data_IF_036795163558
#
_entry.id   IF_036795163558
#
_cell.length_a   1.000
_cell.length_b   1.000
_cell.length_c   1.000
_cell.angle_alpha   90.00
_cell.angle_beta   90.00
_cell.angle_gamma   90.00
#
_symmetry.space_group_name_H-M   'P 1'
#
loop_
_entity.id
_entity.type
_entity.pdbx_description
1 polymer ?
#
# COMPACT_ATOMS: atom_id res chain seq x y z
N UNK A 1 5.50 29.26 22.02
CA UNK A 1 4.49 28.31 21.83
C UNK A 1 5.30 26.84 21.50
N UNK A 2 5.34 25.53 22.47
CA UNK A 2 6.01 24.61 22.22
C UNK A 2 5.71 23.71 20.94
N UNK A 3 6.05 23.42 19.56
CA UNK A 3 5.47 22.82 18.58
C UNK A 3 5.50 21.52 19.41
N UNK A 4 4.66 20.95 19.51
CA UNK A 4 4.64 19.48 20.06
C UNK A 4 4.28 18.57 18.57
N UNK A 5 5.55 18.55 18.66
CA UNK A 5 5.59 17.82 16.89
C UNK A 5 5.13 16.61 17.13
N UNK A 6 3.97 16.14 16.84
CA UNK A 6 2.76 14.82 17.04
C UNK A 6 3.58 14.17 16.69
N UNK A 7 3.63 13.01 17.81
CA UNK A 7 4.53 11.58 17.24
C UNK A 7 3.76 10.74 15.74
N UNK A 8 4.34 10.42 15.34
CA UNK A 8 3.99 9.78 14.42
C UNK A 8 3.27 8.68 14.05
N UNK A 9 1.69 8.66 13.68
CA UNK A 9 0.48 7.86 14.08
C UNK A 9 0.96 6.62 13.79
N UNK A 10 1.50 5.31 14.17
CA UNK A 10 1.57 4.13 13.76
C UNK A 10 0.25 3.63 13.70
N UNK A 11 0.02 2.98 12.89
CA UNK A 11 -0.47 2.48 11.90
C UNK A 11 -0.38 0.72 11.00
N UNK A 12 0.46 0.47 12.34
CA UNK A 12 1.17 -0.69 11.42
C UNK A 12 -0.55 -2.17 11.52
N UNK A 13 -0.72 -2.19 12.85
CA UNK A 13 -1.84 -3.25 12.81
C UNK A 13 -3.15 -3.24 11.72
N UNK A 14 -3.13 -1.75 11.44
CA UNK A 14 -4.29 -1.89 10.90
C UNK A 14 -3.98 -2.34 8.96
N UNK A 15 -2.76 -1.88 9.17
CA UNK A 15 -2.22 -2.55 7.74
C UNK A 15 -2.38 -4.37 7.74
N UNK A 16 -1.80 -4.75 8.55
CA UNK A 16 -2.05 -6.25 8.85
C UNK A 16 -3.91 -6.38 9.24
N UNK A 17 -4.47 -6.04 9.81
CA UNK A 17 -5.91 -6.10 9.37
C UNK A 17 -6.11 -5.97 7.71
N UNK A 18 -5.51 -5.28 6.93
CA UNK A 18 -6.09 -5.37 6.06
C UNK A 18 -5.56 -6.18 5.21
N UNK A 19 -4.09 -6.81 5.32
CA UNK A 19 -3.88 -8.01 4.92
C UNK A 19 -4.43 -9.08 5.18
N UNK A 20 -5.13 -9.50 6.97
CA UNK A 20 -5.44 -10.49 7.01
C UNK A 20 -7.20 -10.36 6.07
N UNK A 21 -7.55 -9.04 6.14
CA UNK A 21 -9.43 -8.98 5.10
C UNK A 21 -8.82 -9.38 3.60
N UNK A 22 -7.99 -9.13 3.15
CA UNK A 22 -7.55 -9.59 1.94
C UNK A 22 -7.38 -10.67 1.79
N UNK A 23 -6.62 -11.84 2.75
CA UNK A 23 -6.53 -13.35 2.52
C UNK A 23 -7.70 -13.97 2.55
N UNK A 24 -8.55 -13.21 3.75
CA UNK A 24 -10.08 -14.08 4.36
C UNK A 24 -10.81 -14.07 2.63
N UNK A 25 -10.86 -12.96 1.97
CA UNK A 25 -12.09 -12.12 1.25
C UNK A 25 -11.98 -13.17 0.08
N UNK A 26 -10.59 -13.60 -0.19
CA UNK A 26 -9.83 -13.34 -1.52
C UNK A 26 -10.45 -15.15 -2.05
N UNK A 27 -10.86 -15.83 -1.37
CA UNK A 27 -11.39 -17.06 -2.11
C UNK A 27 -13.37 -16.82 -2.82
N UNK A 28 -13.46 -15.70 -1.98
CA UNK A 28 -15.02 -15.21 -2.71
C UNK A 28 -14.57 -14.48 -3.99
N UNK A 29 -13.81 -13.73 -4.07
CA UNK A 29 -13.35 -12.55 -5.41
C UNK A 29 -12.91 -13.56 -6.22
N UNK A 30 -12.23 -14.53 -5.88
CA UNK A 30 -11.69 -15.78 -6.63
C UNK A 30 -12.71 -16.18 -7.81
N UNK A 31 -14.17 -16.59 -7.15
CA UNK A 31 -14.88 -17.06 -7.37
C UNK A 31 -15.96 -16.09 -8.71
N UNK A 32 -15.82 -15.04 -7.80
CA UNK A 32 -16.36 -13.66 -8.65
C UNK A 32 -15.18 -13.98 -10.40
N UNK A 33 -14.27 -13.43 -10.17
CA UNK A 33 -13.20 -13.28 -11.21
C UNK A 33 -13.36 -14.35 -12.84
N UNK A 34 -13.54 -15.72 -11.90
CA UNK A 34 -13.58 -17.22 -13.17
C UNK A 34 -14.53 -16.17 -13.68
N UNK A 35 -15.60 -15.93 -13.49
CA UNK A 35 -16.81 -15.48 -14.25
C UNK A 35 -16.96 -14.08 -14.53
N UNK A 36 -16.47 -13.48 -14.38
CA UNK A 36 -16.41 -11.58 -14.66
C UNK A 36 -16.21 -11.75 -16.26
N UNK A 37 -16.78 -10.66 -16.51
CA UNK A 37 -16.26 -10.23 -17.80
C UNK A 37 -15.11 -8.97 -18.10
N UNK A 38 -14.41 -9.23 -18.46
CA UNK A 38 -12.89 -8.30 -18.49
C UNK A 38 -12.58 -7.29 -19.67
N UNK A 39 -13.03 -8.08 -20.42
CA UNK A 39 -13.03 -6.84 -21.72
C UNK A 39 -14.31 -5.33 -21.26
N UNK A 40 -15.15 -5.87 -20.61
CA UNK A 40 -16.08 -5.05 -19.78
C UNK A 40 -15.49 -3.81 -18.84
N UNK A 41 -14.65 -4.57 -18.00
CA UNK A 41 -14.50 -4.07 -16.32
C UNK A 41 -13.14 -4.74 -15.61
N UNK A 42 -12.32 -4.89 -17.00
CA UNK A 42 -10.58 -5.20 -16.90
C UNK A 42 -10.18 -4.19 -15.29
N UNK A 43 -10.74 -3.50 -14.54
CA UNK A 43 -10.36 -2.69 -13.18
C UNK A 43 -10.82 -2.98 -12.20
N UNK A 44 -11.68 -4.82 -12.37
CA UNK A 44 -12.68 -5.13 -11.33
C UNK A 44 -11.70 -5.33 -9.65
N UNK A 45 -10.85 -6.00 -10.24
CA UNK A 45 -10.13 -5.94 -8.39
C UNK A 45 -9.19 -5.10 -8.32
N UNK A 46 -8.88 -3.77 -8.92
CA UNK A 46 -8.08 -2.71 -8.33
C UNK A 46 -9.05 -1.81 -7.92
N UNK A 47 -10.14 -2.07 -8.59
CA UNK A 47 -11.88 -1.07 -7.61
C UNK A 47 -11.81 -1.79 -6.90
N UNK A 48 -11.60 -2.98 -6.44
CA UNK A 48 -12.13 -3.68 -5.67
C UNK A 48 -11.84 -3.33 -4.00
N UNK A 49 -10.11 -3.41 -4.39
CA UNK A 49 -8.96 -3.31 -3.24
C UNK A 49 -9.46 -1.90 -3.27
N UNK A 50 -8.88 -0.99 -4.06
CA UNK A 50 -9.50 0.65 -3.52
C UNK A 50 -10.49 0.90 -2.75
N UNK A 51 -11.62 0.09 -3.14
CA UNK A 51 -13.21 0.42 -2.44
C UNK A 51 -12.85 0.33 -0.44
N UNK A 52 -12.31 -1.01 -0.86
CA UNK A 52 -11.79 -1.57 0.49
C UNK A 52 -11.17 -0.82 1.27
N UNK A 53 -10.10 -0.63 0.64
CA UNK A 53 -9.02 0.40 0.93
C UNK A 53 -9.53 1.64 1.73
N UNK A 54 -10.34 2.54 0.93
CA UNK A 54 -10.99 3.49 1.44
C UNK A 54 -11.68 3.40 2.43
N UNK A 55 -12.03 2.27 2.44
CA UNK A 55 -13.45 1.95 3.97
C UNK A 55 -12.67 1.60 5.28
N UNK A 56 -12.06 0.76 4.95
CA UNK A 56 -11.36 -0.22 6.31
C UNK A 56 -10.33 0.60 6.70
N UNK A 57 -9.83 1.16 5.65
CA UNK A 57 -8.03 1.71 6.86
C UNK A 57 -8.50 3.34 6.12
N UNK A 58 -8.24 4.03 4.99
CA UNK A 58 -8.41 5.18 5.24
C UNK A 58 -9.75 5.98 6.22
N UNK A 59 -10.85 5.60 6.24
CA UNK A 59 -12.06 6.31 7.20
C UNK A 59 -11.76 5.50 8.05
N UNK A 60 -11.41 4.58 8.78
CA UNK A 60 -11.02 4.65 9.76
C UNK A 60 -10.04 5.30 10.98
N UNK A 61 -8.87 5.37 10.13
CA UNK A 61 -7.71 6.58 10.58
C UNK A 61 -7.91 7.42 10.39
N UNK A 62 -8.13 8.53 9.05
CA UNK A 62 -8.66 9.83 9.39
C UNK A 62 -9.84 10.29 9.38
N UNK A 63 -11.39 9.38 9.44
CA UNK A 63 -12.42 9.87 9.08
C UNK A 63 -12.93 10.38 8.10
N UNK A 64 -13.74 11.07 8.12
CA UNK A 64 -14.55 11.51 7.17
C UNK A 64 -13.64 12.63 6.06
N UNK A 65 -13.85 12.92 4.95
CA UNK A 65 -13.30 14.19 4.53
C UNK A 65 -12.12 14.09 4.33
N UNK A 66 -10.96 13.40 4.83
CA UNK A 66 -9.36 13.52 4.54
C UNK A 66 -9.02 11.94 4.27
N UNK A 67 -7.88 12.17 3.12
CA UNK A 67 -8.03 11.44 2.16
C UNK A 67 -6.20 10.85 2.41
N UNK A 68 -6.10 9.07 2.13
CA UNK A 68 -5.00 8.42 1.98
C UNK A 68 -4.44 8.56 0.63
N UNK A 69 -3.33 8.28 0.06
CA UNK A 69 -3.32 8.06 -1.08
C UNK A 69 -3.35 6.71 -1.26
N UNK A 70 -4.31 6.46 -2.60
CA UNK A 70 -4.39 5.45 -3.46
C UNK A 70 -3.36 4.21 -3.38
N UNK A 71 -4.40 2.73 -2.72
CA UNK A 71 -3.07 2.05 -3.26
C UNK A 71 -2.87 1.86 -5.11
N UNK A 72 -1.39 1.55 -5.32
CA UNK A 72 -0.99 1.31 -6.75
C UNK A 72 -1.04 2.56 -7.43
N UNK A 73 -1.59 2.45 -8.83
CA UNK A 73 -1.84 3.54 -9.36
C UNK A 73 -3.19 3.88 -9.57
N UNK A 74 -3.94 3.07 -8.72
CA UNK A 74 -5.78 3.16 -8.84
C UNK A 74 -6.51 4.06 -8.39
N UNK A 75 -7.14 4.62 -9.18
CA UNK A 75 -7.97 5.57 -8.62
C UNK A 75 -9.14 5.80 -7.93
N UNK A 76 -8.74 7.00 -7.13
CA UNK A 76 -9.67 7.32 -5.77
C UNK A 76 -11.88 6.60 -6.37
N UNK A 77 -12.14 6.21 -6.04
CA UNK A 77 -13.67 5.35 -5.92
C UNK A 77 -14.94 6.44 -5.51
N UNK A 78 -14.88 6.54 -4.00
CA UNK A 78 -15.73 7.14 -3.36
C UNK A 78 -15.94 8.53 -3.68
N UNK A 79 -14.69 9.40 -4.12
CA UNK A 79 -14.73 10.59 -3.90
C UNK A 79 -13.37 10.94 -5.24
N UNK A 80 -14.00 10.45 -6.37
CA UNK A 80 -13.03 10.50 -7.71
C UNK A 80 -12.17 11.75 -7.57
N UNK A 81 -12.68 12.82 -7.59
CA UNK A 81 -12.04 14.41 -7.46
C UNK A 81 -11.35 14.72 -6.60
N UNK A 82 -11.47 14.10 -5.21
CA UNK A 82 -10.21 14.42 -4.31
C UNK A 82 -9.31 13.80 -3.99
N UNK A 83 -8.41 14.95 -3.50
CA UNK A 83 -6.96 14.73 -3.37
C UNK A 83 -6.55 13.79 -1.98
N UNK A 84 -5.45 13.13 -1.99
CA UNK A 84 -4.81 12.80 -0.79
C UNK A 84 -3.88 13.68 -0.02
N UNK A 85 -4.34 13.93 0.97
CA UNK A 85 -3.42 14.35 2.18
C UNK A 85 -2.64 14.20 2.93
N UNK A 86 -2.49 12.38 3.08
CA UNK A 86 -2.03 11.77 3.54
C UNK A 86 -1.47 10.65 2.89
N UNK A 87 0.17 10.33 3.30
CA UNK A 87 0.22 8.70 2.83
C UNK A 87 0.89 7.87 3.95
N UNK A 88 1.25 6.65 3.50
CA UNK A 88 1.73 5.63 4.52
C UNK A 88 3.43 5.42 4.53
N UNK A 89 3.71 6.14 5.44
CA UNK A 89 5.43 5.37 5.38
C UNK A 89 5.84 4.19 5.59
N UNK A 90 6.98 3.33 5.40
CA UNK A 90 7.41 2.49 5.78
C UNK A 90 8.83 2.56 6.58
N UNK A 91 9.10 2.04 7.24
CA UNK A 91 10.11 1.32 8.06
C UNK A 91 10.91 0.02 7.49
N UNK A 92 11.81 -0.73 7.45
CA UNK A 92 11.85 -2.23 7.24
C UNK A 92 12.93 -2.29 8.63
N UNK A 93 12.54 -3.16 9.49
CA UNK A 93 12.85 -3.35 10.66
C UNK A 93 14.21 -4.23 10.77
N UNK A 94 14.35 -4.80 9.53
CA UNK A 94 14.89 -6.12 9.45
C UNK A 94 15.74 -6.36 8.56
N UNK A 95 17.51 -6.69 8.60
CA UNK A 95 17.89 -7.13 7.56
C UNK A 95 18.43 -8.32 7.18
N UNK A 96 17.04 -8.39 5.93
CA UNK A 96 16.60 -9.70 5.32
C UNK A 96 17.98 -9.87 4.72
N UNK A 97 18.86 -11.13 4.94
CA UNK A 97 19.61 -11.45 3.93
C UNK A 97 18.55 -12.24 2.36
N UNK A 98 18.86 -11.50 1.57
CA UNK A 98 17.97 -11.86 0.92
C UNK A 98 18.26 -12.07 -0.66
N UNK A 99 17.71 -13.33 -0.55
CA UNK A 99 18.32 -14.25 -2.04
C UNK A 99 16.67 -13.96 -3.15
N UNK A 100 16.60 -12.57 -3.76
CA UNK A 100 16.42 -12.99 -4.96
C UNK A 100 16.32 -11.21 -5.28
N UNK A 101 16.32 -10.56 -6.09
CA UNK A 101 16.69 -9.81 -7.45
C UNK A 101 16.02 -8.38 -7.08
N UNK A 102 15.29 -8.02 -5.67
CA UNK A 102 14.45 -7.17 -5.43
C UNK A 102 15.43 -6.27 -4.31
N UNK A 103 16.39 -7.34 -3.64
CA UNK A 103 16.98 -6.07 -2.63
C UNK A 103 18.29 -6.42 -2.76
N UNK A 104 19.03 -6.20 -3.59
CA UNK A 104 20.68 -6.62 -3.68
C UNK A 104 21.15 -5.52 -3.39
N UNK A 105 20.46 -3.82 -3.16
CA UNK A 105 21.38 -2.61 -2.58
C UNK A 105 20.77 -3.12 -1.43
N UNK A 106 22.00 -3.52 -0.43
CA UNK A 106 22.02 -3.81 0.92
C UNK A 106 22.24 -2.12 1.62
N UNK A 107 21.66 -0.63 0.58
CA UNK A 107 21.64 0.52 0.98
C UNK A 107 19.98 1.32 1.14
N UNK A 108 19.58 0.54 1.55
CA UNK A 108 17.96 1.77 1.29
C UNK A 108 18.09 2.59 3.08
N UNK A 109 19.32 2.41 3.69
CA UNK A 109 19.76 3.53 4.61
C UNK A 109 19.04 4.52 4.53
N UNK A 110 18.32 5.13 5.02
CA UNK A 110 18.00 6.73 5.07
C UNK A 110 17.04 7.22 3.71
N UNK A 111 16.17 6.15 3.16
CA UNK A 111 15.15 6.32 2.43
C UNK A 111 14.00 6.42 3.06
N UNK A 112 12.96 7.53 2.65
CA UNK A 112 11.72 7.76 2.57
C UNK A 112 10.74 6.90 2.14
N UNK A 113 10.75 5.85 2.52
CA UNK A 113 9.72 4.45 1.87
C UNK A 113 8.00 4.53 2.02
N UNK A 114 7.37 4.57 1.17
CA UNK A 114 5.86 4.42 0.80
C UNK A 114 5.40 3.47 0.52
N UNK A 115 4.50 3.27 1.58
CA UNK A 115 3.80 1.93 1.33
C UNK A 115 2.89 1.87 -0.47
N UNK A 116 2.94 1.62 -1.35
CA UNK A 116 2.34 1.47 -2.52
C UNK A 116 0.99 0.12 -3.01
N UNK A 117 1.60 -0.63 -2.36
CA UNK A 117 0.61 -2.07 -2.92
C UNK A 117 0.90 -3.44 -1.87
N UNK A 118 0.29 -4.30 -2.38
CA UNK A 118 0.54 -5.52 -1.83
C UNK A 118 0.42 -6.24 -2.92
N UNK A 119 2.02 -7.36 -2.83
CA UNK A 119 2.60 -8.46 -3.99
C UNK A 119 2.91 -9.80 -3.63
N UNK A 120 2.65 -10.36 -4.27
CA UNK A 120 2.95 -11.69 -3.87
C UNK A 120 4.14 -12.30 -5.34
N UNK A 121 5.32 -13.04 -4.50
CA UNK A 121 5.91 -14.09 -5.90
C UNK A 121 5.32 -15.11 -6.08
N UNK A 122 4.87 -14.96 -7.96
CA UNK A 122 4.92 -16.05 -8.51
C UNK A 122 5.69 -16.07 -9.49
N UNK A 123 6.27 -17.64 -9.59
CA UNK A 123 6.96 -18.21 -10.53
C UNK A 123 8.33 -17.13 -11.22
N UNK A 124 8.88 -16.60 -10.34
CA UNK A 124 9.87 -15.45 -10.56
C UNK A 124 9.75 -14.20 -11.13
N UNK A 125 7.40 -13.79 -11.27
CA UNK A 125 6.97 -12.23 -10.84
C UNK A 125 6.64 -12.49 -9.70
N UNK A 126 6.01 -11.06 -9.73
CA UNK A 126 5.23 -10.71 -8.64
C UNK A 126 3.80 -10.51 -9.39
N UNK A 127 2.69 -10.27 -8.94
CA UNK A 127 1.17 -10.54 -9.06
C UNK A 127 0.37 -10.01 -7.77
N UNK A 128 -1.03 -9.61 -8.03
CA UNK A 128 -1.35 -9.35 -6.61
C UNK A 128 -2.48 -10.80 -6.62
N UNK A 129 -2.60 -11.60 -5.62
CA UNK A 129 -3.47 -12.89 -5.15
C UNK A 129 -2.35 -13.04 -3.99
N UNK A 130 -2.86 -14.34 -3.35
CA UNK A 130 -2.71 -14.32 -1.79
C UNK A 130 -1.64 -15.41 -2.06
N UNK A 131 -0.97 -15.66 -1.14
CA UNK A 131 -0.96 -15.44 0.48
C UNK A 131 -0.54 -13.33 0.12
N UNK A 132 -1.01 -12.82 0.63
CA UNK A 132 -0.44 -11.16 0.38
C UNK A 132 0.20 -10.89 1.62
N UNK A 133 1.38 -11.11 1.85
CA UNK A 133 2.57 -11.75 2.57
C UNK A 133 3.96 -10.67 2.41
N UNK A 134 3.68 -9.90 1.43
CA UNK A 134 4.64 -8.59 0.91
C UNK A 134 3.83 -7.46 0.68
N UNK A 135 4.38 -6.31 0.93
CA UNK A 135 4.11 -5.01 0.25
C UNK A 135 4.94 -4.36 -0.23
N UNK A 136 4.32 -3.98 -1.55
CA UNK A 136 5.49 -3.46 -2.72
C UNK A 136 5.79 -1.39 -1.88
N UNK A 137 6.97 -1.42 -1.98
CA UNK A 137 6.99 0.08 -1.00
C UNK A 137 7.98 0.76 -2.31
N UNK A 138 7.93 1.93 -1.67
CA UNK A 138 8.88 2.88 -2.90
C UNK A 138 9.37 4.06 -2.28
N UNK A 139 10.83 4.40 -3.11
CA UNK A 139 11.51 5.49 -3.10
C UNK A 139 10.87 6.18 -4.06
N UNK A 140 10.42 7.54 -3.61
CA UNK A 140 10.44 8.12 -4.63
C UNK A 140 11.40 9.53 -4.89
N UNK A 141 12.60 9.27 -3.97
CA UNK A 141 13.99 10.12 -4.11
C UNK A 141 14.66 8.89 -5.56
N UNK A 142 14.55 7.66 -4.93
CA UNK A 142 15.57 7.11 -6.10
C UNK A 142 14.74 6.13 -7.18
N UNK A 143 13.97 6.59 -7.10
CA UNK A 143 12.66 5.85 -7.87
C UNK A 143 12.42 4.70 -8.23
N UNK A 144 12.68 3.76 -7.25
CA UNK A 144 13.04 2.41 -7.01
C UNK A 144 11.38 1.85 -6.14
N UNK A 145 10.96 0.39 -6.40
CA UNK A 145 10.36 -0.16 -5.90
C UNK A 145 10.95 -1.28 -5.40
N UNK A 146 10.55 -1.92 -4.07
CA UNK A 146 10.90 -2.73 -3.16
C UNK A 146 9.70 -3.36 -2.82
N UNK A 147 10.15 -5.15 -2.86
CA UNK A 147 9.00 -6.09 -2.38
C UNK A 147 9.24 -6.72 -1.12
N UNK A 148 8.64 -6.56 -0.02
CA UNK A 148 9.42 -6.74 1.33
C UNK A 148 8.00 -7.64 2.23
N UNK A 149 8.64 -8.57 3.06
CA UNK A 149 7.74 -9.39 3.74
C UNK A 149 7.30 -8.07 4.46
N UNK A 150 6.04 -8.09 4.74
CA UNK A 150 5.27 -7.44 5.47
C UNK A 150 5.23 -7.79 6.89
N UNK A 151 5.69 -8.45 7.55
CA UNK A 151 6.34 -8.77 9.20
C UNK A 151 7.50 -8.64 9.33
N UNK A 152 8.50 -7.47 7.99
CA UNK A 152 9.81 -6.59 8.19
C UNK A 152 9.19 -5.21 8.11
N UNK A 153 7.83 -5.13 8.42
CA UNK A 153 7.94 -3.36 8.14
C UNK A 153 6.84 -2.75 9.09
N UNK A 154 7.06 -1.28 9.66
CA UNK A 154 6.57 -0.97 10.27
C UNK A 154 5.72 0.23 9.58
N UNK A 155 4.51 0.71 9.86
CA UNK A 155 3.63 1.86 8.78
C UNK A 155 3.47 2.75 9.72
N UNK A 156 3.91 4.18 9.17
CA UNK A 156 3.07 4.92 10.19
C UNK A 156 2.66 6.41 9.00
N UNK A 157 1.45 6.91 9.63
CA UNK A 157 0.68 7.79 8.64
C UNK A 157 1.40 9.41 8.84
N UNK A 158 1.96 9.53 7.62
CA UNK A 158 2.54 10.63 7.35
C UNK A 158 2.14 12.16 6.17
N UNK A 159 1.65 13.12 6.71
CA UNK A 159 1.07 14.49 5.95
C UNK A 159 1.71 13.90 4.74
N UNK A 160 1.00 14.59 3.35
CA UNK A 160 1.90 14.50 2.31
C UNK A 160 2.16 15.46 2.35
N UNK A 161 3.64 16.19 1.78
CA UNK A 161 4.22 17.94 1.87
C UNK A 161 3.48 18.50 0.62
N UNK A 162 3.11 19.48 0.48
CA UNK A 162 2.36 19.83 -0.96
C UNK A 162 3.72 20.50 -1.95
N UNK A 163 4.31 19.36 -2.19
CA UNK A 163 5.27 19.96 -3.25
C UNK A 163 5.50 18.34 -4.28
N UNK A 164 4.26 18.03 -4.90
CA UNK A 164 4.38 17.40 -6.02
C UNK A 164 3.12 18.38 -6.82
N UNK A 165 4.37 19.06 -7.82
CA UNK A 165 3.46 19.62 -8.81
C UNK A 165 3.81 18.54 -9.91
N UNK A 166 2.41 17.49 -10.17
CA UNK A 166 2.39 16.84 -11.46
C UNK A 166 2.27 17.95 -12.79
N UNK A 167 3.43 18.13 -12.93
CA UNK A 167 3.42 19.23 -14.65
C UNK A 167 2.40 18.30 -15.63
#
# INVERSE_FOLDING_TARGET
MNNLATSPIDITSHIVMFRNFLNISWPFVDVLMENHDWEEDGNFIDDWIQINWEFLIEREILGKGKYLATLEWNSRITFPDERAKYEIACEITTQLEMKDWILKSNNYEGEDLLLFGFRSPINASYGLYPPFDFVEVRSFEKVKTYIVPLDCCNFWLKPMSGKIKWD
#
